data_IF_622709572007
#
_entry.id   IF_622709572007
#
_cell.length_a   1.000
_cell.length_b   1.000
_cell.length_c   1.000
_cell.angle_alpha   90.00
_cell.angle_beta   90.00
_cell.angle_gamma   90.00
#
_symmetry.space_group_name_H-M   'P 1'
#
loop_
_entity.id
_entity.type
_entity.pdbx_description
1 polymer ?
#
# COMPACT_ATOMS: atom_id res chain seq x y z
N UNK A 1 -6.27 -58.36 -22.14
CA UNK A 1 -5.17 -57.40 -21.00
C UNK A 1 -5.90 -55.86 -21.01
N UNK A 2 -6.67 -55.18 -20.54
CA UNK A 2 -7.16 -54.14 -19.76
C UNK A 2 -5.99 -53.21 -19.16
N UNK A 3 -5.45 -52.60 -20.07
CA UNK A 3 -5.14 -51.19 -19.80
C UNK A 3 -5.59 -50.33 -19.99
N UNK A 4 -5.62 -49.17 -18.52
CA UNK A 4 -6.45 -48.22 -18.40
C UNK A 4 -7.21 -48.04 -16.85
N UNK A 5 -7.45 -47.42 -15.89
CA UNK A 5 -6.62 -45.96 -15.51
C UNK A 5 -5.87 -46.51 -14.50
N UNK A 6 -4.67 -45.73 -13.83
CA UNK A 6 -4.71 -45.21 -12.27
C UNK A 6 -5.07 -43.64 -12.22
N UNK A 7 -6.59 -43.41 -11.32
CA UNK A 7 -6.92 -42.33 -11.00
C UNK A 7 -6.26 -41.66 -9.98
N UNK A 8 -5.28 -40.80 -10.35
CA UNK A 8 -4.17 -39.83 -9.47
C UNK A 8 -5.40 -39.24 -8.93
N UNK A 9 -5.98 -39.39 -7.80
CA UNK A 9 -6.31 -38.56 -6.65
C UNK A 9 -5.64 -37.05 -6.61
N UNK A 10 -5.43 -36.42 -7.36
CA UNK A 10 -4.22 -35.59 -6.60
C UNK A 10 -5.10 -34.12 -5.30
N UNK A 11 -5.26 -34.79 -4.50
CA UNK A 11 -5.76 -34.01 -3.03
C UNK A 11 -4.90 -32.58 -3.24
N UNK A 12 -5.05 -31.94 -3.68
CA UNK A 12 -4.09 -30.59 -3.31
C UNK A 12 -4.87 -30.02 -1.66
N UNK A 13 -4.38 -30.73 -1.38
CA UNK A 13 -4.93 -29.88 0.10
C UNK A 13 -4.24 -28.55 0.63
N UNK A 14 -5.54 -27.87 0.32
CA UNK A 14 -5.83 -26.37 0.96
C UNK A 14 -5.06 -26.02 2.24
N UNK A 15 -3.49 -26.18 2.67
CA UNK A 15 -2.81 -25.84 3.54
C UNK A 15 -3.75 -24.36 3.51
N UNK A 16 -4.84 -24.90 4.83
CA UNK A 16 -5.30 -23.68 5.31
C UNK A 16 -4.43 -22.73 6.18
N UNK A 17 -3.38 -21.90 5.83
CA UNK A 17 -2.58 -21.18 6.65
C UNK A 17 -3.65 -20.26 7.47
N UNK A 18 -3.44 -20.81 9.03
CA UNK A 18 -3.62 -19.89 10.19
C UNK A 18 -3.02 -18.85 10.27
N UNK A 19 -3.40 -17.53 10.48
CA UNK A 19 -3.34 -16.32 10.65
C UNK A 19 -3.30 -16.19 12.62
N UNK A 20 -2.54 -15.85 13.06
CA UNK A 20 -2.85 -15.01 14.61
C UNK A 20 -2.94 -13.73 14.41
N UNK A 21 -3.63 -12.84 15.30
CA UNK A 21 -3.92 -11.83 15.71
C UNK A 21 -4.03 -11.27 16.66
N UNK A 22 -2.33 -10.57 16.91
CA UNK A 22 -1.83 -10.49 18.68
C UNK A 22 -2.22 -9.05 18.55
N UNK A 23 -2.96 -8.80 19.76
CA UNK A 23 -3.03 -7.39 20.28
C UNK A 23 -3.12 -6.87 22.07
N UNK A 24 -2.58 -5.64 22.06
CA UNK A 24 -2.38 -4.95 23.07
C UNK A 24 -3.14 -3.81 22.88
N UNK A 25 -3.61 -3.38 24.17
CA UNK A 25 -4.82 -2.09 24.26
C UNK A 25 -4.61 -1.80 26.15
N UNK A 26 -5.32 -0.89 26.04
CA UNK A 26 -5.56 -0.64 27.33
C UNK A 26 -6.95 -0.83 27.66
N UNK A 27 -7.90 -0.36 26.91
CA UNK A 27 -9.51 -1.23 27.02
C UNK A 27 -9.42 -2.51 25.80
N UNK A 28 -10.49 -3.49 26.30
CA UNK A 28 -11.10 -3.95 25.17
C UNK A 28 -12.72 -4.76 25.73
N UNK A 29 -13.46 -4.39 24.29
CA UNK A 29 -14.55 -4.89 24.58
C UNK A 29 -15.36 -6.10 23.23
N UNK A 30 -15.04 -7.17 23.80
CA UNK A 30 -15.57 -8.05 23.09
C UNK A 30 -16.86 -8.71 22.97
N UNK A 31 -17.77 -8.70 21.89
CA UNK A 31 -18.95 -9.49 21.59
C UNK A 31 -18.73 -10.37 20.43
N UNK A 32 -19.89 -11.31 20.47
CA UNK A 32 -19.82 -12.23 19.33
C UNK A 32 -19.27 -12.59 18.06
N UNK A 33 -19.59 -11.02 17.56
CA UNK A 33 -18.82 -10.60 16.19
C UNK A 33 -18.07 -9.36 15.35
N UNK A 34 -17.75 -8.74 16.86
CA UNK A 34 -17.08 -7.23 17.21
C UNK A 34 -16.42 -7.34 18.38
N UNK A 35 -15.42 -7.02 18.14
CA UNK A 35 -14.22 -6.69 19.36
C UNK A 35 -13.74 -5.36 19.12
N UNK A 36 -13.67 -4.43 20.17
CA UNK A 36 -13.45 -3.20 19.99
C UNK A 36 -12.00 -2.77 20.86
N UNK A 37 -11.26 -2.19 20.91
CA UNK A 37 -10.51 -1.51 21.50
C UNK A 37 -10.04 -0.05 21.37
N UNK A 38 -9.34 0.14 22.44
CA UNK A 38 -9.31 2.29 23.05
C UNK A 38 -7.81 2.23 23.41
N UNK A 39 -7.16 3.19 23.61
CA UNK A 39 -6.27 3.65 23.88
C UNK A 39 -4.57 3.16 23.21
N UNK A 40 -3.92 2.89 23.78
CA UNK A 40 -2.30 2.85 23.45
C UNK A 40 -2.55 1.21 22.67
N UNK A 41 -3.23 1.54 21.08
CA UNK A 41 -3.05 0.19 20.68
C UNK A 41 -2.19 -0.50 19.62
N UNK A 42 -1.55 -1.68 19.73
CA UNK A 42 -0.59 -2.21 19.27
C UNK A 42 -1.40 -3.59 18.28
N UNK A 43 -1.24 -3.99 17.17
CA UNK A 43 -1.85 -4.77 16.37
C UNK A 43 -0.44 -5.83 15.81
N UNK A 44 -0.51 -6.69 16.22
CA UNK A 44 0.53 -7.56 15.22
C UNK A 44 -0.22 -8.68 14.49
N UNK A 45 0.37 -8.75 13.78
CA UNK A 45 0.12 -10.10 12.06
C UNK A 45 1.65 -10.76 11.93
N UNK A 46 2.19 -11.85 12.72
CA UNK A 46 3.22 -11.92 12.57
C UNK A 46 3.41 -12.84 11.23
N UNK A 47 3.17 -13.85 10.61
CA UNK A 47 2.47 -13.92 9.36
C UNK A 47 2.44 -13.32 8.03
N UNK A 48 1.88 -12.23 8.36
CA UNK A 48 1.96 -10.88 7.28
C UNK A 48 3.32 -9.80 7.33
N UNK A 49 4.30 -10.10 8.92
CA UNK A 49 5.04 -9.20 9.21
C UNK A 49 4.56 -7.82 9.25
N UNK A 50 3.09 -7.24 9.70
CA UNK A 50 2.69 -6.71 9.56
C UNK A 50 2.53 -6.16 11.20
N UNK A 51 2.41 -5.01 11.79
CA UNK A 51 2.44 -4.19 13.19
C UNK A 51 1.57 -2.95 12.51
N UNK A 52 0.70 -2.95 13.22
CA UNK A 52 -0.76 -1.48 13.13
C UNK A 52 -0.23 -1.15 15.14
N UNK A 53 -0.47 0.55 14.57
CA UNK A 53 -0.61 1.21 15.75
C UNK A 53 -1.42 2.47 15.85
N UNK A 54 -2.23 2.83 16.75
CA UNK A 54 -3.47 3.69 16.53
C UNK A 54 -4.10 3.70 17.86
N UNK A 55 -5.46 4.71 18.05
CA UNK A 55 -5.88 5.00 19.58
C UNK A 55 -6.96 4.18 19.30
N UNK A 56 -8.36 3.38 18.61
CA UNK A 56 -9.11 3.29 18.22
C UNK A 56 -9.08 2.15 17.03
N UNK A 57 -9.77 0.94 17.23
CA UNK A 57 -9.77 0.16 16.55
C UNK A 57 -10.58 -0.74 16.66
N UNK A 58 -11.45 -1.49 15.88
CA UNK A 58 -12.05 -2.55 15.97
C UNK A 58 -11.96 -3.37 14.74
N UNK A 59 -12.30 -4.64 15.18
CA UNK A 59 -12.35 -6.32 14.50
C UNK A 59 -13.56 -6.89 14.22
N UNK A 60 -14.18 -6.91 13.50
CA UNK A 60 -15.26 -7.50 13.06
C UNK A 60 -15.23 -8.91 12.39
N UNK A 61 -16.01 -9.36 12.68
CA UNK A 61 -16.09 -11.29 12.34
C UNK A 61 -17.65 -10.96 11.52
N UNK A 62 -16.90 -11.23 9.96
CA UNK A 62 -17.49 -11.69 8.35
C UNK A 62 -17.79 -13.43 8.09
N UNK A 63 -18.57 -13.76 8.13
CA UNK A 63 -18.55 -15.28 7.38
C UNK A 63 -17.85 -16.04 8.68
N UNK A 64 -18.25 -16.15 9.87
CA UNK A 64 -17.10 -16.74 10.94
C UNK A 64 -16.26 -16.47 11.15
N UNK A 65 -15.63 -15.40 10.43
CA UNK A 65 -14.43 -15.46 10.36
C UNK A 65 -13.44 -13.84 10.78
N UNK A 66 -12.87 -13.69 12.00
CA UNK A 66 -12.28 -11.94 12.30
C UNK A 66 -11.36 -11.84 10.87
N UNK A 67 -12.46 -10.52 10.24
CA UNK A 67 -11.23 -10.30 8.86
C UNK A 67 -11.56 -9.16 8.66
N UNK A 68 -12.01 -8.11 9.53
CA UNK A 68 -12.31 -6.72 8.74
C UNK A 68 -11.82 -6.04 10.41
N UNK A 69 -10.97 -5.29 9.87
CA UNK A 69 -10.07 -4.67 11.07
C UNK A 69 -10.49 -2.26 10.55
N UNK A 70 -11.05 -2.20 11.78
CA UNK A 70 -11.37 -0.67 11.23
C UNK A 70 -9.98 0.19 12.13
N UNK A 71 -10.03 0.97 11.78
CA UNK A 71 -8.83 1.85 12.93
C UNK A 71 -8.98 3.08 12.40
N UNK A 72 -8.86 4.34 13.59
CA UNK A 72 -8.86 5.39 13.24
C UNK A 72 -8.24 6.29 14.65
N UNK A 73 -7.87 7.71 14.02
CA UNK A 73 -6.74 8.60 14.56
C UNK A 73 -5.10 7.78 14.86
N UNK A 74 -4.23 8.56 14.13
CA UNK A 74 -3.13 7.98 13.73
C UNK A 74 -2.19 6.97 13.73
N UNK A 75 -3.13 6.16 13.11
CA UNK A 75 -2.90 4.75 12.12
C UNK A 75 -1.35 4.80 11.82
N UNK A 76 -0.70 4.00 12.25
CA UNK A 76 0.93 3.39 11.55
C UNK A 76 0.90 2.02 11.31
N UNK A 77 0.90 1.77 9.46
CA UNK A 77 1.17 0.48 9.48
C UNK A 77 2.47 0.32 9.31
N UNK A 78 3.30 -0.58 10.03
CA UNK A 78 4.66 -0.87 9.68
C UNK A 78 4.57 -2.60 8.98
N UNK A 79 5.61 -2.66 7.32
CA UNK A 79 4.75 -3.73 7.10
C UNK A 79 6.05 -3.92 6.29
N UNK A 80 6.79 -4.84 5.38
CA UNK A 80 7.83 -5.03 4.59
C UNK A 80 8.31 -4.06 4.10
N UNK A 81 9.81 -3.49 4.36
CA UNK A 81 10.42 -2.62 3.86
C UNK A 81 9.44 -1.50 3.39
N UNK A 82 8.32 -1.08 4.46
CA UNK A 82 7.60 0.23 4.17
C UNK A 82 7.06 1.11 5.42
N UNK A 83 6.40 1.87 5.03
CA UNK A 83 5.58 2.19 6.62
C UNK A 83 4.17 3.07 5.41
N UNK A 84 3.12 3.14 6.35
CA UNK A 84 1.91 3.65 5.69
C UNK A 84 1.30 4.46 6.85
N UNK A 85 0.94 5.64 7.33
CA UNK A 85 0.41 6.39 8.05
C UNK A 85 -1.14 7.08 7.91
N UNK A 86 -1.73 7.16 8.80
CA UNK A 86 -3.03 8.51 8.02
C UNK A 86 -3.83 8.36 8.89
N UNK A 87 -5.44 8.87 8.69
CA UNK A 87 -6.36 8.81 10.25
C UNK A 87 -7.40 7.47 9.78
N UNK A 88 -7.75 7.65 9.24
CA UNK A 88 -9.34 6.43 8.81
C UNK A 88 -8.81 4.99 8.25
N UNK A 89 -8.74 3.97 8.74
CA UNK A 89 -8.56 2.62 7.80
C UNK A 89 -9.52 1.27 8.04
N UNK A 90 -9.83 1.14 6.73
CA UNK A 90 -10.62 -0.15 6.35
C UNK A 90 -9.50 -1.02 6.16
N UNK A 91 -9.34 -1.99 6.93
CA UNK A 91 -8.44 -3.15 6.12
C UNK A 91 -9.08 -4.73 6.29
N UNK A 92 -8.93 -5.53 5.28
CA UNK A 92 -9.08 -6.90 5.21
C UNK A 92 -7.77 -7.81 5.49
N UNK A 93 -7.82 -8.51 6.51
CA UNK A 93 -6.37 -8.98 7.07
C UNK A 93 -6.62 -10.31 6.16
N UNK A 94 -7.71 -10.92 5.76
CA UNK A 94 -7.29 -11.92 4.52
C UNK A 94 -6.74 -12.10 3.57
N UNK A 95 -7.21 -10.88 2.88
CA UNK A 95 -6.79 -10.27 1.20
C UNK A 95 -5.53 -9.54 1.80
N UNK A 96 -5.10 -8.75 2.51
CA UNK A 96 -4.55 -8.03 2.73
C UNK A 96 -4.08 -6.62 1.93
N UNK A 97 -6.00 -6.37 1.75
CA UNK A 97 -6.13 -5.10 0.93
C UNK A 97 -7.00 -4.43 2.11
N UNK A 98 -6.47 -3.06 2.17
CA UNK A 98 -6.97 -1.94 2.89
C UNK A 98 -7.16 -0.56 2.02
N UNK A 99 -7.78 0.78 2.79
CA UNK A 99 -8.10 1.96 2.67
C UNK A 99 -7.34 2.47 3.54
N UNK A 100 -6.94 3.73 3.36
CA UNK A 100 -6.77 4.86 4.39
C UNK A 100 -6.68 6.13 4.41
N UNK A 101 -7.32 7.38 4.65
CA UNK A 101 -7.74 8.63 4.55
C UNK A 101 -6.22 9.38 5.32
N UNK A 102 -6.13 10.71 4.36
CA UNK A 102 -4.58 11.50 4.09
C UNK A 102 -3.32 11.17 4.72
N UNK A 103 -3.46 9.76 3.74
CA UNK A 103 -2.06 8.75 3.80
C UNK A 103 -0.52 9.18 3.35
N UNK A 104 0.18 8.88 3.82
CA UNK A 104 1.65 9.03 3.87
C UNK A 104 2.28 7.84 3.63
N UNK A 105 3.12 7.31 2.08
CA UNK A 105 3.17 5.61 2.61
C UNK A 105 4.87 6.51 2.15
N UNK A 106 5.94 5.73 2.92
CA UNK A 106 7.53 5.59 2.95
C UNK A 106 7.87 4.01 2.59
N UNK A 107 8.41 3.90 1.40
CA UNK A 107 8.90 2.51 0.87
C UNK A 107 10.45 2.41 1.02
N UNK A 108 10.73 1.47 1.05
CA UNK A 108 12.48 1.12 0.78
C UNK A 108 12.31 -0.05 -0.33
N UNK A 109 12.57 0.37 -1.46
CA UNK A 109 12.40 -0.43 -2.47
C UNK A 109 13.68 -1.46 -2.61
N UNK A 110 13.59 -2.96 -2.51
CA UNK A 110 14.94 -3.49 -2.79
C UNK A 110 15.23 -3.02 -4.16
N UNK A 111 14.12 -2.88 -4.96
CA UNK A 111 15.23 -2.39 -6.33
C UNK A 111 15.66 -1.48 -6.48
N UNK A 112 15.49 -0.32 -5.75
CA UNK A 112 16.15 1.23 -5.54
C UNK A 112 17.10 1.40 -4.19
N UNK A 113 17.76 2.30 -4.64
CA UNK A 113 18.68 2.90 -3.26
C UNK A 113 18.67 4.04 -2.79
N UNK A 114 17.13 4.46 -3.33
CA UNK A 114 16.50 6.05 -3.24
C UNK A 114 15.05 5.47 -2.36
N UNK A 115 14.59 6.24 -1.09
CA UNK A 115 13.49 5.88 -0.54
C UNK A 115 12.16 6.97 -1.40
N UNK A 116 10.95 6.16 -1.31
CA UNK A 116 9.92 6.47 -2.27
C UNK A 116 9.22 6.92 -1.04
N UNK A 117 8.84 8.57 -0.87
CA UNK A 117 7.75 9.13 -0.22
C UNK A 117 6.73 9.44 -1.11
N UNK A 118 5.16 8.84 -0.65
CA UNK A 118 4.14 9.48 -0.88
C UNK A 118 3.22 9.96 -0.15
N UNK A 119 2.38 11.55 -0.41
CA UNK A 119 1.74 11.73 0.22
C UNK A 119 -0.06 11.92 -0.56
N UNK A 120 -0.97 11.58 -0.21
CA UNK A 120 -2.25 11.37 -0.96
C UNK A 120 -3.86 11.01 0.38
N UNK A 121 -4.51 11.82 -0.45
CA UNK A 121 -5.56 12.28 0.54
C UNK A 121 -6.23 10.69 0.64
N UNK A 122 -6.42 10.03 -0.45
CA UNK A 122 -6.69 8.81 -0.11
C UNK A 122 -5.28 7.48 -0.92
N UNK A 123 -5.45 6.55 0.03
CA UNK A 123 -4.49 5.43 -0.38
C UNK A 123 -5.31 3.41 -0.11
N UNK A 124 -5.83 3.36 -1.13
CA UNK A 124 -5.96 1.93 -1.80
C UNK A 124 -4.18 1.10 -1.61
N UNK A 125 -4.04 0.20 -0.90
CA UNK A 125 -3.29 -0.76 -1.01
C UNK A 125 -3.52 -2.38 -0.62
N UNK A 126 -2.78 -3.19 -1.36
CA UNK A 126 -2.69 -4.57 -1.44
C UNK A 126 -1.50 -4.85 -1.20
N UNK A 127 -0.88 -5.40 0.02
CA UNK A 127 0.24 -5.86 0.69
C UNK A 127 0.82 -6.99 -0.02
N UNK A 128 0.16 -8.33 -0.12
CA UNK A 128 0.30 -8.90 -0.61
C UNK A 128 0.73 -8.77 -2.08
N UNK A 129 -0.12 -8.33 -3.08
CA UNK A 129 0.04 -7.66 -4.49
C UNK A 129 1.13 -6.99 -4.39
N UNK A 130 1.40 -6.21 -3.80
CA UNK A 130 2.85 -5.10 -3.61
C UNK A 130 2.12 -4.35 -4.00
N UNK A 131 0.34 -3.79 -4.46
CA UNK A 131 0.10 -2.45 -5.14
C UNK A 131 -0.21 -1.68 -4.23
N UNK A 132 0.03 -0.04 -4.50
CA UNK A 132 -0.54 1.01 -3.73
C UNK A 132 -1.33 1.69 -4.60
N UNK A 133 -2.07 2.34 -4.56
CA UNK A 133 -3.07 3.53 -5.60
C UNK A 133 -3.41 4.39 -4.63
N UNK A 134 -3.47 5.68 -5.10
CA UNK A 134 -4.33 6.89 -4.22
C UNK A 134 -4.54 8.43 -5.51
N UNK A 135 -5.50 8.52 -4.59
CA UNK A 135 -6.07 9.53 -5.22
C UNK A 135 -5.99 11.34 -4.56
N UNK A 136 -5.74 12.09 -5.46
CA UNK A 136 -5.86 13.28 -4.81
C UNK A 136 -7.51 14.12 -5.02
N UNK A 137 -8.29 14.66 -4.14
CA UNK A 137 -9.90 14.72 -5.12
C UNK A 137 -9.98 16.74 -5.33
N UNK A 138 -9.01 17.60 -4.00
CA UNK A 138 -8.95 18.80 -3.89
C UNK A 138 -7.48 19.08 -4.12
N UNK A 139 -6.37 18.60 -3.49
CA UNK A 139 -5.11 18.53 -3.35
C UNK A 139 -4.42 17.81 -4.65
N UNK A 140 -3.11 17.99 -5.37
CA UNK A 140 -2.65 16.85 -5.88
C UNK A 140 -1.76 15.95 -5.23
N UNK A 141 -1.60 14.73 -5.10
CA UNK A 141 -0.63 14.00 -4.55
C UNK A 141 0.79 14.38 -5.28
N UNK A 142 1.52 14.03 -3.76
CA UNK A 142 3.04 14.48 -3.34
C UNK A 142 3.76 13.46 -3.65
N UNK A 143 4.95 13.34 -5.02
CA UNK A 143 5.90 12.10 -4.83
C UNK A 143 7.47 12.53 -4.72
N UNK A 144 8.05 12.29 -4.13
CA UNK A 144 9.40 12.18 -4.22
C UNK A 144 10.04 10.49 -4.06
N UNK A 145 11.56 10.93 -4.93
CA UNK A 145 12.40 9.68 -5.05
C UNK A 145 13.55 9.81 -4.87
N UNK A 146 14.55 10.47 -4.69
CA UNK A 146 15.78 11.13 -4.79
C UNK A 146 15.51 12.17 -5.17
N UNK A 147 16.29 12.91 -6.43
CA UNK A 147 16.38 13.93 -7.17
C UNK A 147 14.53 14.56 -8.11
N UNK A 148 13.80 13.02 -8.08
CA UNK A 148 12.43 13.87 -8.56
C UNK A 148 11.85 13.62 -7.04
N UNK A 149 10.86 14.87 -7.72
CA UNK A 149 9.63 15.24 -7.34
C UNK A 149 8.96 15.68 -8.07
N UNK A 150 7.36 15.21 -7.56
CA UNK A 150 6.02 14.99 -9.01
C UNK A 150 4.80 15.27 -8.10
N UNK A 151 3.82 15.49 -8.57
CA UNK A 151 2.73 15.82 -8.37
C UNK A 151 1.85 15.59 -9.27
N UNK A 152 0.44 14.75 -9.27
CA UNK A 152 -0.08 14.04 -9.55
C UNK A 152 -1.66 14.13 -9.19
N UNK A 153 -2.95 13.92 -10.04
CA UNK A 153 -4.06 13.75 -9.52
C UNK A 153 -4.16 11.79 -9.03
N UNK A 154 -3.70 11.21 -9.32
CA UNK A 154 -3.85 9.90 -9.54
C UNK A 154 -2.47 8.94 -9.38
N UNK A 155 -1.86 8.27 -8.82
CA UNK A 155 -1.04 7.35 -8.71
C UNK A 155 -1.15 6.14 -8.55
N UNK A 156 -0.47 4.90 -9.16
CA UNK A 156 -0.31 3.19 -8.98
C UNK A 156 1.35 3.10 -8.85
N UNK A 157 1.22 2.86 -7.96
CA UNK A 157 2.75 2.16 -7.60
C UNK A 157 2.68 0.33 -7.76
N UNK A 158 3.23 -0.30 -8.47
CA UNK A 158 3.73 -1.53 -8.23
C UNK A 158 5.04 -1.90 -8.03
N UNK A 159 5.56 -2.60 -6.87
CA UNK A 159 6.61 -2.93 -6.49
C UNK A 159 7.36 -4.08 -7.24
N UNK A 160 6.19 -5.00 -7.32
CA UNK A 160 6.79 -5.90 -8.46
C UNK A 160 7.30 -5.82 -9.18
N UNK A 161 7.08 -4.65 -10.19
CA UNK A 161 7.26 -4.51 -11.57
C UNK A 161 8.49 -3.06 -11.18
N UNK A 162 8.08 -2.76 -9.89
CA UNK A 162 8.94 -1.26 -9.82
C UNK A 162 8.50 -0.07 -10.68
N UNK A 163 7.63 0.29 -10.79
CA UNK A 163 6.74 1.35 -11.84
C UNK A 163 6.02 1.99 -11.02
N UNK A 164 5.82 3.42 -10.89
CA UNK A 164 5.18 4.52 -10.42
C UNK A 164 4.79 5.31 -11.59
N UNK A 165 3.34 5.00 -11.60
CA UNK A 165 2.68 5.56 -12.87
C UNK A 165 1.78 6.72 -11.97
N UNK A 166 1.94 7.99 -12.74
CA UNK A 166 1.00 9.20 -12.71
C UNK A 166 0.34 9.90 -13.49
N UNK A 167 -0.90 9.72 -13.42
CA UNK A 167 -1.79 10.60 -14.17
C UNK A 167 -2.91 11.31 -13.56
N UNK A 168 -3.80 12.16 -14.68
CA UNK A 168 -4.00 13.28 -14.23
C UNK A 168 -3.45 14.71 -13.99
N UNK A 169 -2.83 15.58 -15.15
CA UNK A 169 -2.49 16.67 -14.91
C UNK A 169 -0.87 16.22 -14.02
N UNK A 170 -0.11 15.42 -14.43
CA UNK A 170 1.22 15.67 -13.80
C UNK A 170 2.03 16.61 -14.33
N UNK A 171 2.89 17.07 -12.89
CA UNK A 171 3.77 18.31 -13.13
C UNK A 171 5.26 17.96 -12.02
N UNK A 172 6.34 16.75 -12.94
CA UNK A 172 6.97 16.86 -12.33
C UNK A 172 8.44 17.23 -12.71
N UNK A 173 9.96 17.48 -11.54
CA UNK A 173 10.99 17.71 -11.52
C UNK A 173 11.92 16.97 -11.25
N UNK A 174 12.84 16.46 -12.10
CA UNK A 174 14.52 15.46 -12.16
C UNK A 174 15.40 16.99 -11.49
N UNK A 175 15.54 17.04 -10.67
CA UNK A 175 17.01 17.81 -10.27
C UNK A 175 17.86 17.53 -10.76
N UNK A 176 18.38 16.07 -10.80
CA UNK A 176 19.53 15.85 -11.44
C UNK A 176 19.89 15.45 -13.23
N UNK A 177 18.70 15.56 -13.59
CA UNK A 177 18.58 15.39 -15.03
C UNK A 177 18.37 16.86 -15.50
N UNK A 178 18.36 18.01 -14.71
CA UNK A 178 17.65 19.07 -15.40
C UNK A 178 16.55 19.27 -15.50
N UNK A 179 15.10 18.96 -15.75
CA UNK A 179 14.15 18.89 -16.86
C UNK A 179 13.25 19.23 -15.52
N UNK A 180 12.10 19.74 -15.96
CA UNK A 180 10.26 19.89 -15.80
C UNK A 180 9.96 19.47 -16.83
N UNK A 181 8.84 18.76 -16.23
CA UNK A 181 7.68 18.41 -16.98
C UNK A 181 6.31 18.39 -16.83
N UNK A 182 5.17 18.75 -17.91
CA UNK A 182 4.16 18.79 -17.85
C UNK A 182 3.70 17.66 -18.58
N UNK A 183 2.76 16.47 -17.80
CA UNK A 183 2.68 15.70 -18.85
C UNK A 183 0.97 14.99 -18.76
N UNK A 184 0.33 14.50 -19.27
CA UNK A 184 -0.94 13.82 -18.68
C UNK A 184 -0.94 12.28 -18.25
N UNK A 185 0.48 11.52 -18.17
CA UNK A 185 0.90 10.60 -17.86
C UNK A 185 2.23 10.42 -17.96
N UNK A 186 2.97 9.51 -16.90
CA UNK A 186 4.10 9.24 -16.52
C UNK A 186 4.47 8.19 -16.17
N UNK A 187 5.22 7.39 -16.57
CA UNK A 187 5.49 5.95 -15.38
C UNK A 187 7.22 6.56 -15.29
N UNK A 188 7.45 6.26 -14.19
CA UNK A 188 8.59 6.19 -13.64
C UNK A 188 9.40 4.41 -13.29
N UNK A 189 10.11 4.58 -13.39
CA UNK A 189 11.27 3.13 -13.21
C UNK A 189 12.11 2.99 -11.94
N UNK A 190 11.69 2.91 -10.69
CA UNK A 190 12.33 2.48 -9.83
C UNK A 190 13.40 2.16 -9.43
N UNK A 191 13.98 1.74 -10.61
CA UNK A 191 15.80 1.33 -10.11
C UNK A 191 16.24 1.91 -11.31
N UNK A 192 15.83 2.64 -12.24
CA UNK A 192 16.94 3.70 -12.67
C UNK A 192 16.96 5.16 -12.90
N UNK A 193 15.72 5.30 -12.36
CA UNK A 193 15.09 6.46 -12.71
C UNK A 193 14.84 7.26 -13.80
N UNK A 194 14.23 6.01 -14.63
CA UNK A 194 14.37 6.62 -16.12
C UNK A 194 12.34 6.65 -16.08
N UNK A 195 12.48 7.60 -17.14
CA UNK A 195 11.17 7.89 -17.26
C UNK A 195 10.00 8.07 -18.88
N UNK A 196 9.03 7.39 -19.09
CA UNK A 196 8.58 7.49 -19.83
C UNK A 196 7.12 8.16 -20.01
N UNK A 197 7.02 9.17 -21.01
CA UNK A 197 5.50 9.95 -20.50
C UNK A 197 4.87 10.25 -21.81
N UNK A 198 3.30 11.12 -22.09
CA UNK A 198 2.49 10.91 -22.51
C UNK A 198 1.69 12.24 -22.85
N UNK A 199 1.63 13.19 -23.85
CA UNK A 199 0.78 14.48 -23.71
C UNK A 199 1.93 15.38 -23.15
N UNK A 200 3.11 15.29 -23.82
CA UNK A 200 4.18 16.04 -22.92
C UNK A 200 4.73 17.29 -22.93
N UNK A 201 4.92 18.41 -22.21
CA UNK A 201 5.81 19.66 -22.47
C UNK A 201 6.63 19.65 -21.82
N UNK A 202 7.86 19.74 -22.26
CA UNK A 202 9.55 19.73 -21.40
C UNK A 202 10.34 20.91 -21.03
N UNK A 203 11.33 21.17 -20.44
CA UNK A 203 11.26 22.27 -19.86
C UNK A 203 12.68 21.67 -19.48
N UNK A 204 13.80 22.00 -20.48
CA UNK A 204 15.43 21.40 -20.02
C UNK A 204 16.47 22.60 -20.03
N UNK A 205 16.96 22.54 -18.67
CA UNK A 205 18.14 23.66 -18.38
C UNK A 205 19.40 23.29 -18.45
N UNK A 206 20.49 23.77 -20.09
CA UNK A 206 21.41 23.76 -20.44
C UNK A 206 22.14 24.71 -20.20
N UNK A 207 22.86 23.90 -19.32
CA UNK A 207 24.72 24.55 -18.84
C UNK A 207 25.90 23.95 -19.69
#
# INVERSE_FOLDING_TARGET
>A
MKKIAIFFFLIVSLIFFTKTIHVSSDYIEPTDNLIKYEGSILLRIDEDNLKLLTQKMAIKKINNKWSTLVAENNVKIEFENGIIEGTNLNYNVETQVGTLKDASLTIHDSKSTETISIKCENLEFNLKEKDFRGTGKNDKIFISKGSIVAKAFKFYYNRTKGEITLEESVDLKDNKKKIKLLAKKVVIFTETNNMKGEDVKIEILVE
#
